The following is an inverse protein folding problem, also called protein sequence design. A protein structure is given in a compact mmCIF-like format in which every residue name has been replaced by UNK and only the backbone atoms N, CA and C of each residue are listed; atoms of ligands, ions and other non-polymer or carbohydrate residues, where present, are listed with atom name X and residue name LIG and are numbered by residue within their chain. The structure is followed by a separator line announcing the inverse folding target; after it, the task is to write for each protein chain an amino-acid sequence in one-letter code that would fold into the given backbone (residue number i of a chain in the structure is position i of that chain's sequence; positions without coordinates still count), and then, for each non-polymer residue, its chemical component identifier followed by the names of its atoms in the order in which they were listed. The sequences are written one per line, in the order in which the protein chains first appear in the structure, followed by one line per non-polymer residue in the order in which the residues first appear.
data_IF_276305741062
#
_entry.id   IF_276305741062
#
_cell.length_a   1.000
_cell.length_b   1.000
_cell.length_c   1.000
_cell.angle_alpha   90.00
_cell.angle_beta   90.00
_cell.angle_gamma   90.00
#
_symmetry.space_group_name_H-M   'P 1'
#
loop_
_entity.id
_entity.type
_entity.pdbx_description
1 polymer ?
#
# COMPACT_ATOMS: atom_id res chain seq x y z
N UNK A 1 -29.46 41.10 -20.64
CA UNK A 1 -27.11 41.27 -20.08
C UNK A 1 -27.35 41.36 -18.54
N UNK A 2 -28.19 41.53 -17.72
CA UNK A 2 -28.43 41.52 -16.26
C UNK A 2 -28.29 40.20 -15.49
N UNK A 3 -29.63 39.46 -16.30
CA UNK A 3 -29.95 38.05 -15.95
C UNK A 3 -28.61 36.83 -16.25
N UNK A 4 -28.34 36.66 -17.08
CA UNK A 4 -27.21 36.53 -18.00
C UNK A 4 -26.03 36.58 -16.59
N UNK A 5 -25.05 37.46 -16.47
CA UNK A 5 -24.66 38.32 -15.63
C UNK A 5 -24.95 37.57 -13.92
N UNK A 6 -25.85 37.32 -13.91
CA UNK A 6 -26.51 37.04 -12.62
C UNK A 6 -26.04 35.23 -12.44
N UNK A 7 -26.55 34.48 -13.70
CA UNK A 7 -26.19 33.03 -13.69
C UNK A 7 -24.83 32.70 -13.81
N UNK A 8 -24.11 33.42 -14.56
CA UNK A 8 -22.70 33.53 -14.48
C UNK A 8 -22.10 33.40 -12.51
N UNK A 9 -22.45 34.04 -11.82
CA UNK A 9 -22.05 35.07 -10.82
C UNK A 9 -22.00 33.80 -10.04
N UNK A 10 -23.40 33.11 -10.19
CA UNK A 10 -23.80 31.44 -9.16
C UNK A 10 -23.18 30.23 -9.35
N UNK A 11 -22.74 30.54 -10.92
CA UNK A 11 -22.42 29.34 -11.47
C UNK A 11 -20.57 29.22 -10.83
N UNK A 12 -20.49 30.37 -10.77
CA UNK A 12 -18.89 30.91 -10.62
C UNK A 12 -18.95 30.34 -8.29
N UNK A 13 -19.52 31.17 -8.24
CA UNK A 13 -20.03 30.55 -6.97
C UNK A 13 -19.89 29.37 -6.03
N UNK A 14 -21.18 28.55 -7.33
CA UNK A 14 -21.29 26.89 -7.08
C UNK A 14 -20.00 26.25 -7.07
N UNK A 15 -19.11 27.05 -8.32
CA UNK A 15 -17.98 26.02 -8.78
C UNK A 15 -16.77 25.80 -7.32
N UNK A 16 -16.49 27.66 -7.18
CA UNK A 16 -15.85 27.95 -6.05
C UNK A 16 -15.92 26.96 -4.93
N UNK A 17 -17.18 27.38 -4.31
CA UNK A 17 -17.96 26.30 -3.08
C UNK A 17 -17.32 25.23 -3.24
N UNK A 18 -17.84 24.08 -4.34
CA UNK A 18 -17.12 22.64 -4.53
C UNK A 18 -15.69 22.57 -4.29
N UNK A 19 -15.23 23.60 -5.04
CA UNK A 19 -13.23 23.41 -5.58
C UNK A 19 -12.88 23.35 -3.98
N UNK A 20 -13.39 24.22 -3.48
CA UNK A 20 -12.63 24.83 -1.76
C UNK A 20 -13.66 23.87 -1.11
N UNK A 21 -14.64 22.85 -0.75
CA UNK A 21 -14.42 22.10 -0.29
C UNK A 21 -13.77 20.33 -0.49
N UNK A 22 -13.35 20.64 -1.68
CA UNK A 22 -11.95 19.58 -2.03
C UNK A 22 -10.67 19.68 -1.44
N UNK A 23 -10.20 20.76 -0.54
CA UNK A 23 -9.56 21.12 0.43
C UNK A 23 -10.08 21.49 1.89
N UNK A 24 -10.77 20.85 2.41
CA UNK A 24 -11.18 21.34 3.98
C UNK A 24 -10.19 20.77 4.52
N UNK A 25 -9.54 21.57 5.57
CA UNK A 25 -8.56 21.28 6.17
C UNK A 25 -9.20 20.10 7.29
N UNK A 26 -10.17 19.97 7.67
CA UNK A 26 -10.96 19.00 8.32
C UNK A 26 -11.35 17.88 7.93
N UNK A 27 -10.78 17.56 6.29
CA UNK A 27 -10.88 16.18 5.89
C UNK A 27 -9.66 15.67 6.46
N UNK A 28 -9.76 14.50 7.32
CA UNK A 28 -9.05 13.20 7.91
C UNK A 28 -7.73 12.77 7.43
N UNK A 29 -6.90 12.73 7.54
CA UNK A 29 -5.74 11.82 7.15
C UNK A 29 -4.76 12.58 5.95
N UNK A 30 -3.98 13.97 6.41
CA UNK A 30 -3.01 14.33 5.39
C UNK A 30 -2.08 14.74 6.33
N UNK A 31 -0.90 13.88 6.26
CA UNK A 31 0.03 13.85 7.14
C UNK A 31 1.66 14.90 6.89
N UNK A 32 2.05 15.66 7.41
CA UNK A 32 3.51 16.45 6.62
C UNK A 32 4.44 15.99 6.67
N UNK A 33 5.26 15.22 5.68
CA UNK A 33 6.34 14.91 5.52
C UNK A 33 7.29 15.84 5.90
N UNK A 34 8.33 15.66 6.47
CA UNK A 34 9.84 16.08 6.37
C UNK A 34 10.57 15.76 7.93
N UNK A 35 10.10 15.13 9.27
CA UNK A 35 10.48 14.99 10.63
C UNK A 35 9.89 13.40 10.89
N UNK A 36 10.81 12.81 11.01
CA UNK A 36 10.55 11.51 11.69
C UNK A 36 9.11 11.14 12.18
N UNK A 37 8.44 10.55 11.08
CA UNK A 37 7.23 9.79 11.46
C UNK A 37 6.50 10.30 13.19
N UNK A 38 6.06 11.33 12.61
CA UNK A 38 4.53 11.60 13.75
C UNK A 38 3.33 10.62 13.35
N UNK A 39 2.07 10.25 14.58
CA UNK A 39 1.85 9.40 14.28
C UNK A 39 0.35 10.38 13.33
N UNK A 40 -0.05 10.28 12.20
CA UNK A 40 -1.19 10.33 11.67
C UNK A 40 -2.28 10.35 12.46
N UNK A 41 -2.43 11.46 13.16
CA UNK A 41 -3.99 11.20 14.08
C UNK A 41 -5.81 10.39 12.48
N UNK A 42 -5.01 9.51 12.22
CA UNK A 42 -6.27 9.16 11.36
C UNK A 42 -7.04 8.10 12.04
N UNK A 43 -8.45 7.87 12.51
CA UNK A 43 -9.37 6.91 13.28
C UNK A 43 -8.68 5.82 12.49
N UNK A 44 -8.43 4.29 12.84
CA UNK A 44 -8.03 3.10 12.03
C UNK A 44 -9.17 2.98 11.21
N UNK A 45 -10.32 3.26 11.69
CA UNK A 45 -12.14 2.82 11.15
C UNK A 45 -11.86 3.57 9.61
N UNK A 46 -11.02 4.39 9.51
CA UNK A 46 -11.16 5.33 7.99
C UNK A 46 -10.41 4.19 7.09
N UNK A 47 -9.01 3.84 7.63
CA UNK A 47 -8.20 3.10 6.37
C UNK A 47 -8.48 1.86 5.89
N UNK A 48 -8.71 1.30 7.22
CA UNK A 48 -9.42 -0.41 6.82
C UNK A 48 -10.09 -0.46 5.61
N UNK A 49 -11.70 0.37 6.44
CA UNK A 49 -12.64 0.37 5.10
C UNK A 49 -12.56 0.75 4.08
N UNK A 50 -11.90 2.11 3.81
CA UNK A 50 -11.84 2.58 2.96
C UNK A 50 -10.47 1.88 1.81
N UNK A 51 -9.55 1.18 2.66
CA UNK A 51 -8.56 0.15 1.90
C UNK A 51 -9.57 -0.93 1.38
N UNK A 52 -10.32 -1.91 2.01
CA UNK A 52 -10.90 -3.24 2.17
C UNK A 52 -11.97 -3.07 0.60
N UNK A 53 -12.40 -1.97 0.74
CA UNK A 53 -14.00 -1.69 0.01
C UNK A 53 -13.76 -1.01 -1.15
N UNK A 54 -13.19 0.50 -0.85
CA UNK A 54 -12.77 1.08 -2.08
C UNK A 54 -11.95 0.57 -3.08
N UNK A 55 -10.66 0.57 -2.31
CA UNK A 55 -8.82 0.60 -2.82
C UNK A 55 -8.60 -0.53 -3.46
N UNK A 56 -8.74 -1.65 -2.72
CA UNK A 56 -8.20 -3.13 -2.76
C UNK A 56 -7.87 -3.44 -3.78
N UNK A 57 -9.33 -4.28 -4.52
CA UNK A 57 -10.08 -4.20 -5.71
C UNK A 57 -9.77 -3.88 -6.83
N UNK A 58 -9.29 -2.42 -6.64
CA UNK A 58 -8.89 -1.12 -8.13
C UNK A 58 -7.29 -1.82 -8.10
N UNK A 59 -6.58 -1.47 -7.36
CA UNK A 59 -5.37 -1.39 -7.23
C UNK A 59 -5.20 -2.96 -7.65
N UNK A 60 -5.14 -4.07 -6.79
CA UNK A 60 -5.16 -5.26 -7.07
C UNK A 60 -5.16 -5.74 -8.93
N UNK A 61 -5.99 -5.20 -9.30
CA UNK A 61 -6.69 -5.08 -10.96
C UNK A 61 -5.75 -4.74 -11.69
N UNK A 62 -5.21 -3.32 -10.66
CA UNK A 62 -4.14 -2.55 -11.76
C UNK A 62 -2.95 -2.97 -11.97
N UNK A 63 -2.86 -3.64 -11.03
CA UNK A 63 -1.07 -4.28 -10.49
C UNK A 63 -0.57 -5.53 -11.57
N UNK A 64 -1.96 -6.16 -11.50
CA UNK A 64 -2.27 -7.36 -12.63
C UNK A 64 -1.66 -6.87 -14.28
N UNK A 65 -2.02 -5.52 -14.67
CA UNK A 65 -1.98 -5.14 -15.84
C UNK A 65 -0.30 -5.11 -16.34
N UNK A 66 -0.10 -5.81 -17.72
CA UNK A 66 1.27 -5.80 -18.22
C UNK A 66 2.04 -4.38 -17.88
N UNK A 67 1.72 -3.26 -17.74
CA UNK A 67 2.14 -1.72 -17.60
C UNK A 67 2.88 -1.58 -16.15
N UNK A 68 2.49 -2.72 -15.34
CA UNK A 68 2.69 -2.61 -13.83
C UNK A 68 3.54 -3.76 -13.50
N UNK A 69 2.91 -4.97 -14.05
CA UNK A 69 3.00 -6.30 -13.03
C UNK A 69 4.85 -6.54 -13.66
N UNK A 70 5.50 -5.86 -14.21
CA UNK A 70 7.43 -6.29 -14.50
C UNK A 70 7.77 -5.09 -13.51
N UNK A 71 8.45 -5.56 -13.14
CA UNK A 71 9.65 -4.91 -12.00
C UNK A 71 11.06 -5.06 -13.01
N UNK A 72 12.05 -3.64 -12.87
CA UNK A 72 13.08 -4.46 -13.17
C UNK A 72 13.95 -3.91 -11.82
N UNK A 73 15.01 -5.52 -11.53
CA UNK A 73 15.56 -5.49 -10.38
C UNK A 73 16.66 -6.32 -10.91
N UNK A 74 17.91 -5.94 -10.34
CA UNK A 74 19.27 -6.85 -10.07
C UNK A 74 19.30 -7.68 -9.08
N UNK A 75 18.62 -8.55 -9.29
CA UNK A 75 18.95 -10.17 -8.58
C UNK A 75 20.21 -10.66 -8.32
N UNK A 76 21.80 -10.13 -9.03
CA UNK A 76 22.98 -10.59 -9.13
C UNK A 76 23.69 -9.76 -8.15
N UNK A 77 22.87 -8.29 -7.87
CA UNK A 77 24.01 -7.52 -6.40
C UNK A 77 23.92 -8.18 -5.62
N UNK A 78 25.30 -8.68 -5.28
CA UNK A 78 26.31 -9.06 -4.46
C UNK A 78 25.85 -8.22 -2.59
N UNK A 79 25.65 -9.23 -1.73
CA UNK A 79 25.53 -8.11 -0.44
C UNK A 79 27.11 -7.90 -0.01
N UNK A 80 27.17 -6.53 0.67
CA UNK A 80 28.00 -5.71 0.45
C UNK A 80 28.70 -5.98 2.13
N UNK A 81 28.42 -7.34 2.83
CA UNK A 81 28.53 -7.58 4.30
C UNK A 81 28.97 -9.09 4.11
N UNK A 82 28.58 -9.77 3.79
CA UNK A 82 29.22 -11.41 3.74
C UNK A 82 28.67 -11.99 2.20
N UNK A 83 29.38 -13.15 1.70
CA UNK A 83 29.14 -13.61 0.78
C UNK A 83 27.66 -14.69 0.81
N UNK A 84 27.37 -14.12 -0.06
CA UNK A 84 25.85 -15.05 -0.51
C UNK A 84 25.93 -16.20 -1.26
N UNK A 85 25.70 -17.35 -1.02
CA UNK A 85 25.93 -18.54 -1.80
C UNK A 85 24.09 -18.60 -2.51
N UNK A 86 23.14 -18.04 -2.12
CA UNK A 86 21.65 -18.25 -2.49
C UNK A 86 21.32 -19.36 -2.00
N UNK A 87 21.71 -19.85 -1.33
CA UNK A 87 21.01 -21.29 -0.14
C UNK A 87 21.20 -20.98 1.45
N UNK A 88 20.35 -21.37 1.68
CA UNK A 88 20.66 -21.50 3.07
C UNK A 88 20.27 -22.68 4.37
N UNK A 89 21.13 -23.78 4.39
CA UNK A 89 21.39 -24.66 4.67
C UNK A 89 21.21 -25.17 6.76
N UNK A 90 21.17 -24.25 7.12
CA UNK A 90 21.34 -23.47 8.55
C UNK A 90 19.64 -23.51 8.62
N UNK A 91 19.63 -23.60 10.34
CA UNK A 91 18.46 -23.46 11.00
C UNK A 91 17.65 -22.15 11.48
N UNK A 92 19.08 -21.11 11.45
CA UNK A 92 18.74 -19.69 11.55
C UNK A 92 17.80 -18.78 10.27
N UNK A 93 17.80 -19.70 9.16
CA UNK A 93 17.03 -18.93 7.84
C UNK A 93 15.90 -20.03 7.47
N UNK A 94 15.48 -21.02 8.63
CA UNK A 94 14.15 -21.69 8.93
C UNK A 94 13.45 -20.83 9.84
N UNK A 95 12.03 -21.06 9.11
CA UNK A 95 11.33 -20.60 11.19
C UNK A 95 10.82 -22.33 11.90
N UNK A 96 10.78 -21.85 12.91
CA UNK A 96 11.05 -23.19 13.72
C UNK A 96 9.58 -23.87 13.07
N UNK A 97 9.81 -25.13 12.70
CA UNK A 97 8.99 -26.26 12.59
C UNK A 97 7.94 -26.47 13.26
N UNK A 98 6.58 -25.73 13.31
CA UNK A 98 5.69 -26.19 14.49
C UNK A 98 5.49 -27.66 14.91
N UNK A 99 5.06 -27.57 15.97
CA UNK A 99 4.47 -29.44 16.39
C UNK A 99 3.61 -29.88 15.27
N UNK A 100 2.54 -31.09 16.04
CA UNK A 100 1.99 -31.95 15.63
C UNK A 100 0.49 -31.41 15.43
N UNK A 101 0.48 -29.93 15.26
CA UNK A 101 -0.48 -29.12 15.09
C UNK A 101 -0.71 -28.77 13.66
N UNK A 102 0.43 -28.99 12.57
CA UNK A 102 0.24 -28.41 11.70
C UNK A 102 -0.56 -29.88 10.36
N UNK A 103 -1.38 -29.46 10.12
CA UNK A 103 -1.94 -30.81 8.84
C UNK A 103 -1.19 -31.39 8.15
N UNK A 104 -1.30 -32.64 8.17
CA UNK A 104 -0.21 -33.22 7.13
C UNK A 104 -0.08 -33.05 5.64
N UNK A 105 -1.09 -32.57 4.93
CA UNK A 105 -0.95 -31.87 3.55
C UNK A 105 -0.04 -30.38 3.47
N UNK A 106 0.38 -29.59 4.91
CA UNK A 106 0.86 -28.46 5.12
C UNK A 106 2.38 -28.31 5.61
N UNK A 107 2.89 -29.70 6.29
CA UNK A 107 3.99 -30.36 6.50
C UNK A 107 4.57 -30.32 5.68
N UNK A 108 5.70 -28.86 5.09
CA UNK A 108 6.87 -28.79 4.22
C UNK A 108 7.90 -30.32 4.31
N UNK A 109 8.23 -31.16 3.32
CA UNK A 109 9.12 -31.80 3.69
C UNK A 109 10.47 -31.18 4.32
N UNK A 110 10.66 -31.62 5.03
CA UNK A 110 12.25 -31.16 5.66
C UNK A 110 13.32 -31.77 4.53
N UNK A 111 12.92 -30.94 3.30
CA UNK A 111 14.33 -30.74 2.51
C UNK A 111 15.89 -30.56 2.95
N UNK A 112 16.01 -31.28 3.64
CA UNK A 112 17.50 -31.32 4.12
C UNK A 112 17.99 -32.28 2.88
N UNK A 113 18.53 -31.69 2.03
CA UNK A 113 19.35 -32.40 1.18
C UNK A 113 20.75 -32.10 1.24
N UNK A 114 21.70 -33.02 1.65
CA UNK A 114 23.32 -32.64 1.87
C UNK A 114 24.09 -31.69 2.17
#
# INVERSE_FOLDING_TARGET
MLRKAILTGLAVVLISSLVNAQFDEKRQCFCKENEAVEPCDCSSDSIDVFNNEVLHKKLTRLLQRPFFRYYKVNMDKQCPFWPDDRQCGSKECGIMTCDDEVPAGLKRPAVVTT
#
